data_IF_205674342129
#
_entry.id   IF_205674342129
#
_cell.length_a   1.000
_cell.length_b   1.000
_cell.length_c   1.000
_cell.angle_alpha   90.00
_cell.angle_beta   90.00
_cell.angle_gamma   90.00
#
_symmetry.space_group_name_H-M   'P 1'
#
loop_
_entity.id
_entity.type
_entity.pdbx_description
1 polymer ?
#
# COMPACT_ATOMS: atom_id res chain seq x y z
N UNK A 1 17.22 1.59 -9.46
CA UNK A 1 17.73 0.40 -8.81
C UNK A 1 17.17 -1.14 -9.02
N UNK A 2 18.01 -2.03 -9.04
CA UNK A 2 17.19 -3.37 -8.72
C UNK A 2 17.74 -4.34 -7.59
N UNK A 3 16.46 -4.10 -6.86
CA UNK A 3 16.51 -5.02 -5.54
C UNK A 3 17.06 -6.70 -5.63
N UNK A 4 18.32 -7.16 -5.24
CA UNK A 4 18.54 -8.72 -4.90
C UNK A 4 17.07 -9.26 -3.86
N UNK A 5 16.94 -10.68 -4.28
CA UNK A 5 15.84 -11.42 -3.61
C UNK A 5 16.21 -11.02 -1.98
N UNK A 6 17.14 -11.41 -1.72
CA UNK A 6 17.82 -11.48 -0.13
C UNK A 6 17.26 -9.91 0.65
N UNK A 7 17.64 -8.28 -0.05
CA UNK A 7 16.98 -7.27 -0.02
C UNK A 7 15.39 -7.53 0.49
N UNK A 8 15.14 -7.51 -0.80
CA UNK A 8 13.55 -7.96 -0.46
C UNK A 8 12.65 -8.83 0.16
N UNK A 9 13.41 -10.21 0.73
CA UNK A 9 13.10 -11.31 1.83
C UNK A 9 13.52 -10.18 2.87
N UNK A 10 14.34 -9.55 3.43
CA UNK A 10 14.95 -9.23 4.37
C UNK A 10 14.41 -8.20 5.03
N UNK A 11 13.54 -7.11 3.76
CA UNK A 11 12.47 -6.57 3.97
C UNK A 11 11.03 -6.61 4.29
N UNK A 12 11.03 -7.88 3.76
CA UNK A 12 9.73 -8.28 3.89
C UNK A 12 8.98 -9.21 5.09
N UNK A 13 10.24 -9.62 5.75
CA UNK A 13 10.43 -10.33 7.06
C UNK A 13 10.61 -8.85 8.02
N UNK A 14 11.23 -7.93 7.77
CA UNK A 14 11.30 -7.02 8.43
C UNK A 14 12.82 -7.24 10.15
N UNK A 15 12.59 -6.30 10.86
CA UNK A 15 13.48 -6.39 11.37
C UNK A 15 13.14 -7.61 13.02
N UNK A 16 11.69 -8.25 12.80
CA UNK A 16 11.28 -9.01 13.86
C UNK A 16 12.57 -9.75 14.20
N UNK A 17 13.10 -9.95 15.70
CA UNK A 17 13.25 -10.83 16.08
C UNK A 17 12.09 -11.81 16.16
N UNK A 18 11.97 -12.48 14.85
CA UNK A 18 10.43 -13.25 15.62
C UNK A 18 10.33 -14.57 16.01
N UNK A 19 10.21 -14.15 17.79
CA UNK A 19 10.47 -15.36 18.52
C UNK A 19 9.14 -16.18 18.54
N UNK A 20 9.42 -17.25 17.65
CA UNK A 20 8.61 -18.56 17.45
C UNK A 20 8.09 -18.88 18.96
N UNK A 21 8.29 -18.40 20.34
CA UNK A 21 8.16 -18.84 21.57
C UNK A 21 6.58 -19.26 22.15
N UNK A 22 5.88 -18.48 21.51
CA UNK A 22 4.69 -19.07 21.95
C UNK A 22 3.67 -20.17 20.66
N UNK A 23 2.85 -20.85 21.38
CA UNK A 23 2.34 -22.14 20.70
C UNK A 23 1.73 -21.70 19.26
N UNK A 24 1.91 -21.65 18.35
CA UNK A 24 0.68 -21.37 17.21
C UNK A 24 -0.42 -21.66 17.70
N UNK A 25 -1.86 -21.59 17.66
CA UNK A 25 -3.15 -22.07 17.51
C UNK A 25 -3.54 -23.03 16.44
N UNK A 26 -3.59 -24.35 16.84
CA UNK A 26 -3.97 -25.98 16.29
C UNK A 26 -4.89 -25.18 15.39
N UNK A 27 -5.02 -25.28 13.92
CA UNK A 27 -5.59 -24.64 13.27
C UNK A 27 -5.91 -25.59 11.79
N UNK A 28 -7.17 -26.10 11.91
CA UNK A 28 -7.29 -27.15 10.64
C UNK A 28 -7.25 -26.20 9.01
N UNK A 29 -7.29 -26.50 7.98
CA UNK A 29 -7.45 -25.87 6.93
C UNK A 29 -8.34 -25.65 6.77
N UNK A 30 -9.76 -26.03 7.01
CA UNK A 30 -10.95 -25.22 7.15
C UNK A 30 -10.84 -24.05 7.88
N UNK A 31 -10.27 -23.95 9.75
CA UNK A 31 -10.15 -23.29 10.12
C UNK A 31 -9.46 -21.78 9.58
N UNK A 32 -8.22 -22.05 8.36
CA UNK A 32 -7.57 -21.03 8.13
C UNK A 32 -8.55 -19.77 7.52
N UNK A 33 -10.03 -20.16 7.61
CA UNK A 33 -10.70 -18.83 6.95
C UNK A 33 -11.30 -18.67 8.21
N UNK A 34 -11.78 -18.93 9.28
CA UNK A 34 -12.78 -18.72 10.23
C UNK A 34 -11.33 -17.90 11.35
N UNK A 35 -10.37 -17.75 11.53
CA UNK A 35 -9.32 -17.10 12.77
C UNK A 35 -9.77 -16.03 13.04
N UNK A 36 -9.72 -15.58 14.53
CA UNK A 36 -10.15 -14.32 15.37
C UNK A 36 -9.21 -13.14 14.56
N UNK A 37 -7.68 -13.72 14.17
CA UNK A 37 -6.75 -12.70 13.67
C UNK A 37 -7.20 -12.18 12.13
N UNK A 38 -8.22 -12.77 11.57
CA UNK A 38 -8.45 -12.14 10.13
C UNK A 38 -10.18 -11.20 10.59
N UNK A 39 -10.03 -10.77 11.96
CA UNK A 39 -11.52 -10.22 12.36
C UNK A 39 -10.69 -8.62 12.42
N UNK A 40 -11.24 -8.06 11.90
CA UNK A 40 -11.73 -6.50 13.02
C UNK A 40 -12.67 -6.98 13.94
N UNK A 41 -11.50 -6.51 15.25
CA UNK A 41 -12.20 -6.65 16.82
C UNK A 41 -13.70 -6.72 16.82
N UNK A 42 -14.15 -5.41 16.00
CA UNK A 42 -15.25 -4.57 15.88
C UNK A 42 -16.38 -5.60 14.89
N UNK A 43 -16.11 -6.26 14.43
CA UNK A 43 -16.94 -6.96 13.16
C UNK A 43 -16.72 -8.29 12.77
N UNK A 44 -17.89 -8.84 13.84
CA UNK A 44 -17.38 -10.23 13.65
C UNK A 44 -17.35 -11.12 11.99
N UNK A 45 -17.58 -10.04 10.74
CA UNK A 45 -17.57 -10.56 9.87
C UNK A 45 -16.48 -9.79 8.80
N UNK A 46 -15.31 -10.57 8.16
CA UNK A 46 -14.41 -10.08 7.25
C UNK A 46 -14.88 -9.92 6.00
N UNK A 47 -15.64 -8.68 6.00
CA UNK A 47 -16.13 -8.59 4.60
C UNK A 47 -15.36 -8.62 3.04
N UNK A 48 -13.76 -8.33 3.72
CA UNK A 48 -13.10 -8.44 2.91
C UNK A 48 -12.28 -9.68 2.64
N UNK A 49 -12.39 -10.88 2.85
CA UNK A 49 -12.06 -12.21 2.84
C UNK A 49 -12.16 -12.74 1.25
N UNK A 50 -13.39 -11.92 0.86
CA UNK A 50 -12.70 -12.62 -0.91
C UNK A 50 -12.12 -12.27 -1.35
N UNK A 51 -11.61 -10.93 -1.31
CA UNK A 51 -10.50 -10.56 -1.76
C UNK A 51 -9.07 -11.29 -1.60
N UNK A 52 -9.12 -11.48 -0.73
CA UNK A 52 -7.83 -12.14 -0.13
C UNK A 52 -7.70 -13.54 0.07
N UNK A 53 -8.55 -14.52 -0.06
CA UNK A 53 -8.38 -16.22 -0.64
C UNK A 53 -7.74 -16.36 -1.51
N UNK A 54 -7.57 -15.42 -3.07
CA UNK A 54 -6.99 -15.98 -3.82
C UNK A 54 -5.92 -15.92 -4.33
N UNK A 55 -5.11 -15.08 -3.11
CA UNK A 55 -3.84 -14.46 -2.95
C UNK A 55 -3.44 -16.15 -1.73
N UNK A 56 -4.14 -16.44 -0.49
CA UNK A 56 -3.78 -17.31 0.42
C UNK A 56 -3.59 -18.89 -0.35
N UNK A 57 -4.58 -18.93 -1.20
CA UNK A 57 -5.19 -20.36 -2.14
C UNK A 57 -3.85 -20.49 -2.28
N UNK A 58 -2.78 -19.36 -3.56
CA UNK A 58 -2.02 -19.58 -4.38
C UNK A 58 -0.56 -19.68 -3.16
N UNK A 59 -0.66 -19.12 -2.00
CA UNK A 59 0.67 -19.31 -1.27
C UNK A 59 0.61 -20.42 -0.47
N UNK A 60 -0.69 -21.43 0.05
CA UNK A 60 -0.89 -22.41 0.55
C UNK A 60 -0.27 -23.44 -0.72
N UNK A 61 -0.63 -23.59 -2.02
CA UNK A 61 -0.79 -24.34 -2.61
C UNK A 61 1.02 -24.01 -3.52
N UNK A 62 1.46 -23.17 -3.55
CA UNK A 62 2.99 -23.22 -3.79
C UNK A 62 3.74 -23.88 -2.81
N UNK A 63 4.01 -24.49 -1.63
CA UNK A 63 4.50 -24.70 -0.42
C UNK A 63 4.03 -25.70 0.19
N UNK A 64 3.04 -26.40 -0.76
CA UNK A 64 2.12 -27.48 0.35
C UNK A 64 1.65 -27.03 1.79
N UNK A 65 1.71 -25.62 2.23
CA UNK A 65 1.47 -25.56 3.50
C UNK A 65 -0.07 -25.89 4.22
N UNK A 66 -0.15 -26.48 5.08
CA UNK A 66 -1.44 -27.64 5.86
C UNK A 66 -1.96 -26.15 6.79
N UNK A 67 -0.77 -25.26 7.22
CA UNK A 67 -1.72 -23.79 7.98
C UNK A 67 -0.87 -22.13 7.35
N UNK A 68 -1.42 -21.36 7.32
CA UNK A 68 -0.82 -19.95 6.58
C UNK A 68 -2.06 -19.29 7.78
N UNK A 69 -1.42 -18.18 8.71
CA UNK A 69 -1.40 -16.91 9.14
C UNK A 69 -1.52 -15.99 8.38
N UNK A 70 -2.82 -14.78 8.26
CA UNK A 70 -2.59 -13.90 7.44
C UNK A 70 -3.93 -13.11 8.04
N UNK A 71 -4.07 -12.15 8.02
CA UNK A 71 -4.50 -10.52 8.29
C UNK A 71 -5.20 -9.49 7.35
N UNK A 72 -6.43 -9.98 7.32
CA UNK A 72 -7.18 -9.17 6.39
C UNK A 72 -7.81 -7.46 6.89
N UNK A 73 -7.72 -6.82 5.76
CA UNK A 73 -7.67 -5.80 5.89
C UNK A 73 -6.96 -4.68 5.78
N UNK A 74 -7.59 -3.34 6.20
CA UNK A 74 -6.65 -1.95 5.84
C UNK A 74 -6.10 -2.19 7.15
N UNK A 75 -6.07 -2.54 8.58
CA UNK A 75 -5.21 -2.12 9.31
C UNK A 75 -3.98 -2.93 9.35
N UNK A 76 -2.77 -1.94 10.11
CA UNK A 76 -1.44 -2.61 10.35
C UNK A 76 -1.69 -3.44 11.46
N UNK A 77 -1.55 -4.85 11.57
CA UNK A 77 -1.18 -5.68 12.99
C UNK A 77 -0.33 -5.47 14.03
N UNK A 78 -1.06 -5.14 14.95
CA UNK A 78 -0.29 -4.95 16.23
C UNK A 78 0.06 -6.22 17.09
N UNK A 79 -0.64 -7.22 16.95
CA UNK A 79 -0.12 -8.46 17.60
C UNK A 79 0.81 -9.07 18.17
N UNK A 80 1.02 -10.55 18.83
CA UNK A 80 1.91 -11.31 19.07
C UNK A 80 3.40 -11.13 18.28
N UNK A 81 4.66 -11.72 18.14
CA UNK A 81 5.51 -11.79 17.08
C UNK A 81 5.50 -13.01 16.28
N UNK A 82 4.07 -13.05 15.99
CA UNK A 82 4.04 -14.61 14.74
C UNK A 82 4.47 -14.41 13.24
N UNK A 83 4.82 -15.10 12.60
CA UNK A 83 4.94 -14.81 11.24
C UNK A 83 3.61 -14.86 10.46
N UNK A 84 2.44 -14.04 10.87
CA UNK A 84 1.42 -13.44 10.64
C UNK A 84 1.26 -12.96 8.95
N UNK A 85 1.63 -13.50 8.05
CA UNK A 85 1.06 -12.51 6.67
C UNK A 85 0.41 -11.45 6.40
N UNK A 86 1.01 -10.05 6.00
CA UNK A 86 0.26 -8.50 6.16
C UNK A 86 0.56 -8.27 5.28
N UNK A 87 -0.65 -7.65 4.64
CA UNK A 87 -0.57 -6.61 3.54
C UNK A 87 0.45 -5.19 3.97
N UNK A 88 0.34 -4.74 4.82
CA UNK A 88 1.12 -3.66 5.12
C UNK A 88 1.57 -3.50 6.72
N UNK A 89 2.76 -2.83 6.75
CA UNK A 89 3.16 -2.09 8.25
C UNK A 89 3.58 -1.16 8.49
N UNK A 90 2.75 -0.51 9.58
CA UNK A 90 3.43 0.63 9.67
C UNK A 90 4.24 1.30 10.11
N UNK A 91 5.13 1.89 10.37
CA UNK A 91 6.58 2.29 10.38
C UNK A 91 6.36 3.25 12.01
N UNK A 92 5.49 3.80 11.88
CA UNK A 92 5.58 5.10 13.39
C UNK A 92 4.89 4.22 14.17
N UNK A 93 4.01 3.00 14.14
CA UNK A 93 3.44 1.86 14.74
C UNK A 93 4.76 0.80 15.28
N UNK A 94 5.49 1.08 16.41
CA UNK A 94 6.66 0.19 16.38
C UNK A 94 5.80 -1.29 17.05
N UNK A 95 4.36 -1.50 17.50
CA UNK A 95 3.82 -2.69 17.70
C UNK A 95 3.40 -3.22 15.86
N UNK A 96 3.65 -2.31 15.23
CA UNK A 96 2.88 -2.75 13.87
C UNK A 96 4.03 -4.00 13.32
N UNK A 97 3.57 -5.32 12.89
CA UNK A 97 4.30 -6.24 13.23
C UNK A 97 3.93 -7.42 11.48
N UNK A 98 4.24 -8.29 11.35
CA UNK A 98 4.13 -9.75 10.44
C UNK A 98 4.70 -9.57 9.26
N UNK A 99 4.88 -10.58 8.67
CA UNK A 99 5.48 -10.69 7.50
C UNK A 99 4.54 -10.13 6.39
N UNK A 100 5.15 -9.14 5.18
CA UNK A 100 4.72 -8.43 4.28
C UNK A 100 4.52 -9.42 3.47
N UNK A 101 3.33 -9.60 2.29
CA UNK A 101 2.91 -10.95 1.17
C UNK A 101 1.90 -9.51 0.36
N UNK A 102 2.49 -9.95 -0.64
CA UNK A 102 1.41 -9.62 -1.64
C UNK A 102 -0.15 -10.27 -1.52
N UNK A 103 -0.73 -9.33 -0.47
CA UNK A 103 -2.50 -9.81 -0.05
C UNK A 103 -3.43 -8.83 -0.70
N UNK A 104 -4.39 -9.74 -0.86
CA UNK A 104 -5.50 -8.77 -1.97
C UNK A 104 -4.90 -8.21 -3.13
N UNK A 105 -4.20 -8.97 -3.88
CA UNK A 105 -3.37 -8.44 -5.11
C UNK A 105 -4.08 -7.76 -5.94
N UNK A 106 -4.91 -8.60 -6.48
CA UNK A 106 -6.14 -8.08 -7.68
C UNK A 106 -6.21 -6.90 -7.45
N UNK A 107 -6.76 -5.92 -6.47
CA UNK A 107 -7.24 -4.89 -6.05
C UNK A 107 -6.07 -3.51 -5.39
N UNK A 108 -5.28 -4.29 -5.35
CA UNK A 108 -3.63 -3.24 -4.54
C UNK A 108 -2.75 -3.53 -5.39
N UNK A 109 -2.62 -4.71 -6.11
CA UNK A 109 -1.50 -4.57 -6.91
C UNK A 109 -1.80 -4.65 -8.69
N UNK A 110 -2.56 -4.19 -9.48
CA UNK A 110 -2.90 -3.87 -10.15
C UNK A 110 -2.03 -2.60 -11.12
N UNK A 111 -0.96 -2.95 -11.84
CA UNK A 111 -0.42 -2.00 -12.06
C UNK A 111 -0.41 -1.25 -14.31
N UNK A 112 -1.66 -1.93 -14.75
CA UNK A 112 -1.93 -2.19 -15.89
C UNK A 112 -2.12 -0.52 -15.86
N UNK A 113 -0.99 0.40 -16.91
CA UNK A 113 -1.22 1.25 -16.94
C UNK A 113 -1.24 1.59 -18.59
N UNK A 114 -1.99 0.49 -19.28
CA UNK A 114 -2.43 0.64 -20.92
C UNK A 114 -2.65 1.79 -21.51
N UNK A 115 -3.62 2.02 -20.75
CA UNK A 115 -4.45 3.86 -20.82
C UNK A 115 -3.53 4.94 -20.44
N UNK A 116 -2.17 4.97 -20.35
CA UNK A 116 -0.99 6.29 -20.10
C UNK A 116 -1.08 7.41 -21.50
N UNK A 117 -0.66 8.44 -21.42
CA UNK A 117 0.09 8.87 -22.58
C UNK A 117 1.52 9.26 -22.13
N UNK A 118 2.22 10.04 -23.38
CA UNK A 118 3.13 10.58 -23.04
C UNK A 118 3.14 11.92 -22.20
N UNK A 119 4.48 11.64 -21.32
CA UNK A 119 4.63 12.94 -20.46
C UNK A 119 4.25 14.34 -21.07
N UNK A 120 4.77 14.66 -22.48
CA UNK A 120 4.58 16.17 -23.17
C UNK A 120 2.86 16.11 -23.47
N UNK A 121 1.93 15.39 -23.56
CA UNK A 121 0.43 14.96 -23.95
C UNK A 121 -0.50 15.37 -22.13
N UNK A 122 0.66 15.25 -21.01
CA UNK A 122 -0.31 15.50 -19.79
C UNK A 122 -0.43 16.76 -19.28
N UNK A 123 -1.38 16.85 -18.42
CA UNK A 123 -1.46 18.30 -18.44
C UNK A 123 -0.92 18.39 -17.00
N UNK A 124 -0.64 19.23 -17.17
CA UNK A 124 0.68 20.30 -15.86
C UNK A 124 -0.29 20.67 -14.92
N UNK A 125 -1.10 20.07 -14.18
CA UNK A 125 -2.20 19.92 -13.41
C UNK A 125 -2.02 18.44 -12.22
N UNK A 126 -2.45 19.02 -11.01
CA UNK A 126 -3.00 18.70 -9.41
C UNK A 126 -4.04 17.60 -9.80
N UNK A 127 -4.09 16.35 -9.55
CA UNK A 127 -5.50 15.73 -9.56
C UNK A 127 -5.29 14.39 -8.34
N UNK A 128 -6.62 14.56 -8.08
CA UNK A 128 -6.77 13.55 -7.34
C UNK A 128 -8.36 13.48 -6.40
N UNK A 129 -8.77 12.17 -6.71
CA UNK A 129 -9.82 11.71 -6.27
C UNK A 129 -9.43 10.20 -5.40
N UNK A 130 -10.21 10.46 -4.28
CA UNK A 130 -10.14 9.10 -3.32
C UNK A 130 -11.30 9.20 -2.16
N UNK A 131 -11.79 7.99 -1.57
CA UNK A 131 -12.61 8.10 -0.77
C UNK A 131 -12.30 8.91 0.57
N UNK A 132 -13.06 8.71 1.81
CA UNK A 132 -13.08 9.76 2.73
C UNK A 132 -12.33 8.78 3.78
N UNK A 133 -11.53 8.27 3.83
CA UNK A 133 -10.99 6.91 4.28
C UNK A 133 -9.91 7.54 5.24
N UNK A 134 -9.38 6.83 6.40
CA UNK A 134 -8.65 6.83 7.38
C UNK A 134 -8.62 7.22 9.15
N UNK A 135 -7.89 6.35 9.65
CA UNK A 135 -7.87 5.98 11.47
C UNK A 135 -8.65 7.03 11.81
N UNK A 136 -7.94 8.14 11.64
CA UNK A 136 -7.96 9.04 12.66
C UNK A 136 -8.08 10.15 12.17
N UNK A 137 -9.28 10.85 12.53
CA UNK A 137 -9.89 12.22 11.79
C UNK A 137 -9.55 13.30 12.12
N UNK A 138 -8.57 13.18 13.06
CA UNK A 138 -8.13 14.53 13.82
C UNK A 138 -6.75 14.31 12.81
N UNK A 139 -6.24 13.48 11.92
CA UNK A 139 -5.11 13.25 11.75
C UNK A 139 -5.76 12.77 10.24
N UNK A 140 -6.31 13.21 9.61
CA UNK A 140 -7.21 12.46 8.30
C UNK A 140 -6.39 13.77 6.93
N UNK A 141 -5.35 13.10 6.75
CA UNK A 141 -4.80 14.16 5.92
C UNK A 141 -5.13 14.35 4.62
N UNK A 142 -6.60 13.48 4.28
CA UNK A 142 -7.45 13.62 3.26
C UNK A 142 -8.61 14.98 3.59
N UNK A 143 -8.84 14.95 4.56
CA UNK A 143 -10.06 16.44 4.53
C UNK A 143 -9.24 17.72 4.46
N UNK A 144 -8.13 17.68 5.70
CA UNK A 144 -7.22 18.67 5.18
C UNK A 144 -6.60 18.95 3.76
N UNK A 145 -6.36 18.16 3.06
CA UNK A 145 -5.91 18.37 2.02
C UNK A 145 -7.05 18.55 0.88
N UNK A 146 -8.15 18.06 0.59
CA UNK A 146 -9.11 18.73 0.32
C UNK A 146 -9.76 20.15 0.58
N UNK A 147 -9.87 19.77 1.96
CA UNK A 147 -10.22 21.44 2.13
C UNK A 147 -9.11 22.94 2.24
N UNK A 148 -8.29 22.54 2.23
CA UNK A 148 -7.16 23.19 1.66
C UNK A 148 -6.93 23.28 0.15
N UNK A 149 -7.28 22.66 -0.83
CA UNK A 149 -6.88 22.73 -2.39
C UNK A 149 -7.75 22.41 -3.27
N UNK A 150 -9.01 22.20 -2.77
CA UNK A 150 -10.20 21.96 -3.56
C UNK A 150 -10.65 23.26 -4.59
N UNK A 151 -10.28 24.20 -3.74
CA UNK A 151 -10.57 25.64 -4.63
C UNK A 151 -9.48 26.19 -6.11
N UNK A 152 -8.24 25.64 -5.40
CA UNK A 152 -7.18 25.50 -6.45
C UNK A 152 -6.86 24.86 -7.16
N UNK A 153 -7.12 23.25 -7.02
CA UNK A 153 -6.62 22.17 -8.15
C UNK A 153 -7.82 21.57 -7.66
N UNK A 154 -7.67 20.32 -9.07
CA UNK A 154 -9.03 19.42 -9.27
C UNK A 154 -8.79 18.18 -8.12
N UNK A 155 -8.98 18.40 -6.80
CA UNK A 155 -9.08 17.90 -6.00
C UNK A 155 -10.56 17.43 -5.07
N UNK A 156 -10.79 16.30 -4.54
CA UNK A 156 -11.94 16.27 -4.28
C UNK A 156 -12.25 14.79 -3.44
N UNK A 157 -13.57 14.67 -3.36
CA UNK A 157 -13.74 12.72 -2.64
C UNK A 157 -14.39 12.45 -3.74
N UNK A 158 -14.24 10.95 -3.92
CA UNK A 158 -15.25 10.12 -4.38
C UNK A 158 -15.81 9.71 -3.99
N UNK A 159 -16.27 9.44 -2.58
CA UNK A 159 -17.27 8.62 -1.71
C UNK A 159 -17.09 9.43 -0.14
N UNK A 160 -18.06 9.21 0.07
CA UNK A 160 -17.89 9.74 1.62
C UNK A 160 -18.84 8.07 2.36
N UNK A 161 -17.78 7.38 2.15
CA UNK A 161 -17.88 6.15 2.90
C UNK A 161 -17.73 5.47 4.63
N UNK A 162 -16.37 6.29 5.03
CA UNK A 162 -16.20 6.01 6.33
C UNK A 162 -16.06 7.43 7.38
N UNK A 163 -15.72 8.36 7.45
CA UNK A 163 -15.36 9.16 7.95
C UNK A 163 -16.20 10.09 8.08
N UNK A 164 -17.24 10.56 7.00
CA UNK A 164 -17.94 11.46 6.88
C UNK A 164 -19.46 10.71 7.97
N UNK A 165 -19.73 9.50 8.31
CA UNK A 165 -20.80 9.06 8.92
C UNK A 165 -20.87 9.47 10.48
N UNK A 166 -19.10 9.33 10.63
CA UNK A 166 -18.89 9.89 12.03
C UNK A 166 -19.14 11.63 12.22
N UNK A 167 -18.43 12.33 11.26
CA UNK A 167 -18.49 13.43 11.29
C UNK A 167 -18.56 14.41 10.28
N UNK A 168 -20.18 14.49 9.86
CA UNK A 168 -20.55 14.90 8.95
C UNK A 168 -20.36 16.40 8.49
N UNK A 169 -20.05 16.76 9.37
CA UNK A 169 -20.00 18.65 10.16
C UNK A 169 -18.11 18.83 9.29
N UNK A 170 -17.96 18.26 9.44
CA UNK A 170 -16.80 18.42 8.85
C UNK A 170 -16.37 18.40 7.06
N UNK A 171 -17.21 17.92 6.66
CA UNK A 171 -17.39 17.97 5.06
C UNK A 171 -18.72 18.81 4.41
N UNK A 172 -18.13 19.20 2.96
CA UNK A 172 -19.18 20.06 2.03
C UNK A 172 -19.07 18.94 1.15
N UNK A 173 -20.74 19.45 0.82
CA UNK A 173 -21.09 18.33 -0.52
C UNK A 173 -20.44 19.03 -1.75
N UNK A 174 -20.01 19.93 -1.85
CA UNK A 174 -19.11 20.11 -3.13
C UNK A 174 -17.81 19.48 -2.97
N UNK A 175 -17.36 18.82 -2.08
CA UNK A 175 -15.85 18.48 -2.10
C UNK A 175 -16.50 17.21 -2.68
N UNK A 176 -17.71 16.48 -3.39
CA UNK A 176 -17.88 15.19 -3.30
C UNK A 176 -18.30 15.13 -4.52
N UNK A 177 -17.23 14.93 -5.79
CA UNK A 177 -17.18 14.94 -7.20
C UNK A 177 -17.76 13.13 -7.83
N UNK A 178 -17.54 11.93 -6.97
CA UNK A 178 -17.63 10.89 -7.73
C UNK A 178 -15.89 10.52 -8.37
N UNK A 179 -16.48 9.00 -8.27
CA UNK A 179 -15.71 8.36 -9.36
C UNK A 179 -14.88 8.87 -10.44
N UNK A 180 -13.64 8.13 -10.12
CA UNK A 180 -13.00 8.81 -11.42
C UNK A 180 -12.05 7.72 -11.72
N UNK A 181 -11.84 7.09 -13.18
CA UNK A 181 -11.10 6.26 -14.19
C UNK A 181 -10.00 6.28 -13.71
N UNK A 182 -9.22 5.56 -13.80
CA UNK A 182 -7.62 5.37 -13.80
C UNK A 182 -6.93 6.40 -14.64
N UNK A 183 -7.60 6.07 -15.97
CA UNK A 183 -7.14 7.42 -16.98
C UNK A 183 -7.53 8.81 -16.96
N UNK A 184 -8.63 8.60 -15.97
CA UNK A 184 -8.78 10.59 -15.71
C UNK A 184 -7.54 10.87 -14.89
N UNK A 185 -6.72 10.18 -14.08
CA UNK A 185 -5.36 10.70 -13.40
C UNK A 185 -4.57 10.58 -14.60
N UNK A 186 -4.10 9.67 -15.10
CA UNK A 186 -3.01 9.69 -16.40
C UNK A 186 -3.06 10.74 -17.19
N UNK A 187 -4.18 11.29 -17.47
CA UNK A 187 -4.27 12.54 -17.93
C UNK A 187 -2.77 13.70 -17.24
N UNK A 188 -2.90 13.69 -16.22
CA UNK A 188 -1.68 14.97 -15.07
C UNK A 188 -0.66 13.84 -14.60
N UNK A 189 0.30 15.17 -15.06
CA UNK A 189 1.58 14.83 -14.36
C UNK A 189 1.81 14.96 -13.20
N UNK A 190 0.77 15.48 -12.42
CA UNK A 190 1.11 15.77 -10.82
C UNK A 190 0.35 14.83 -9.87
N UNK A 191 0.19 13.52 -9.29
CA UNK A 191 -0.66 12.73 -8.65
C UNK A 191 -0.21 12.70 -7.13
N UNK A 192 -1.12 13.17 -6.73
CA UNK A 192 -1.15 13.06 -4.77
C UNK A 192 -0.99 12.14 -4.31
N UNK A 193 -0.38 11.32 -3.45
CA UNK A 193 -0.21 10.26 -3.25
C UNK A 193 -1.22 10.70 -1.45
N UNK A 194 -1.92 10.25 -0.82
CA UNK A 194 -2.57 10.25 0.56
C UNK A 194 -3.08 9.04 0.36
N UNK A 195 -2.46 8.49 2.00
CA UNK A 195 -2.37 7.40 2.54
C UNK A 195 -3.77 7.50 3.17
N UNK A 196 -4.71 6.44 3.62
CA UNK A 196 -5.99 6.14 3.90
C UNK A 196 -6.08 5.47 4.99
N UNK A 197 -6.55 3.77 5.63
CA UNK A 197 -6.80 3.10 6.37
C UNK A 197 -5.28 2.41 6.45
N UNK A 198 -4.54 2.32 5.57
CA UNK A 198 -3.36 2.06 5.09
C UNK A 198 -2.87 2.76 4.08
N UNK A 199 -1.58 2.32 3.72
CA UNK A 199 -0.84 2.76 1.99
C UNK A 199 -2.09 2.76 1.32
N UNK A 200 -1.38 4.13 0.20
CA UNK A 200 -2.38 4.90 -0.98
C UNK A 200 -2.42 3.03 -1.77
N UNK A 201 -3.03 2.46 -2.07
CA UNK A 201 -2.73 1.89 -3.53
C UNK A 201 -2.22 1.94 -4.99
N UNK A 202 -2.84 3.40 -5.44
CA UNK A 202 -2.46 4.21 -6.30
C UNK A 202 -1.35 4.52 -6.44
N UNK A 203 -0.49 4.52 -5.23
CA UNK A 203 1.16 4.45 -5.29
C UNK A 203 2.03 3.73 -6.49
N UNK A 204 1.52 2.35 -6.44
CA UNK A 204 1.93 1.80 -6.99
C UNK A 204 2.12 1.33 -8.75
N UNK A 205 0.50 2.04 -9.19
CA UNK A 205 0.67 1.94 -10.83
C UNK A 205 0.65 3.79 -10.83
N UNK A 206 0.74 4.97 -10.40
CA UNK A 206 1.15 5.65 -10.55
C UNK A 206 2.95 6.47 -10.78
N UNK A 207 3.37 5.28 -9.97
CA UNK A 207 4.79 4.84 -10.15
C UNK A 207 5.33 4.34 -11.22
N UNK A 208 4.10 3.54 -11.65
CA UNK A 208 4.80 2.07 -13.00
C UNK A 208 4.13 3.27 -14.01
N UNK A 209 4.03 4.70 -14.13
CA UNK A 209 2.68 5.39 -15.26
C UNK A 209 4.13 6.85 -15.71
N UNK A 210 3.99 7.35 -16.77
CA UNK A 210 4.55 8.53 -16.95
C UNK A 210 4.03 9.99 -16.16
N UNK A 211 3.61 9.16 -14.54
CA UNK A 211 3.11 10.48 -14.22
C UNK A 211 3.65 10.35 -12.58
N UNK A 212 4.22 11.83 -12.00
CA UNK A 212 5.30 12.07 -10.65
C UNK A 212 3.89 11.71 -9.54
N UNK A 213 4.42 10.65 -8.79
CA UNK A 213 3.81 10.38 -7.28
C UNK A 213 4.23 11.74 -6.60
N UNK A 214 3.36 12.30 -5.81
CA UNK A 214 3.79 13.54 -5.07
C UNK A 214 3.00 13.27 -3.92
N UNK A 215 4.47 13.45 -2.76
CA UNK A 215 3.84 12.43 -1.52
C UNK A 215 5.08 13.03 -0.18
N UNK A 216 4.18 13.06 0.75
CA UNK A 216 5.58 12.60 2.36
C UNK A 216 6.20 11.63 1.77
N UNK A 217 7.55 11.90 2.73
CA UNK A 217 7.92 10.23 3.08
C UNK A 217 7.02 9.16 3.31
N UNK A 218 7.14 7.91 2.59
CA UNK A 218 6.33 6.61 3.01
C UNK A 218 6.44 6.15 4.38
N UNK A 219 4.64 6.05 5.17
CA UNK A 219 4.80 5.93 6.64
C UNK A 219 4.62 3.71 6.62
N UNK A 220 4.15 3.54 5.26
CA UNK A 220 3.84 2.31 4.84
C UNK A 220 4.84 1.36 4.74
N UNK A 221 5.22 0.42 5.22
CA UNK A 221 5.53 -0.83 4.21
C UNK A 221 4.92 -1.87 3.78
N UNK A 222 5.51 -2.13 2.33
CA UNK A 222 4.08 -3.03 1.71
C UNK A 222 5.24 -3.98 0.66
N UNK A 223 4.49 -4.41 -0.07
CA UNK A 223 5.05 -5.53 -1.29
C UNK A 223 5.83 -4.66 -2.07
N UNK A 224 5.62 -2.84 -2.22
CA UNK A 224 6.59 -2.42 -2.92
C UNK A 224 7.93 -2.15 -2.68
N UNK A 225 8.60 -2.50 -1.13
CA UNK A 225 9.68 -2.13 -0.89
C UNK A 225 9.92 -0.29 -0.55
N UNK A 226 8.92 0.23 0.00
CA UNK A 226 8.59 1.56 0.21
C UNK A 226 10.09 2.76 0.21
N UNK A 227 10.43 1.71 1.33
CA UNK A 227 11.96 1.97 1.88
C UNK A 227 13.27 1.92 0.84
N UNK A 228 13.13 1.68 0.18
CA UNK A 228 13.76 2.17 -1.50
C UNK A 228 13.54 2.96 -2.36
N UNK A 229 12.45 3.52 -2.19
CA UNK A 229 11.90 4.64 -2.92
C UNK A 229 12.78 6.10 -2.34
N UNK A 230 13.23 7.16 -3.35
CA UNK A 230 14.17 8.02 -2.86
C UNK A 230 13.53 9.19 -3.36
N UNK A 231 13.15 10.31 -2.55
CA UNK A 231 12.77 11.91 -2.71
C UNK A 231 13.83 11.91 -3.98
N UNK A 232 13.12 12.55 -5.11
CA UNK A 232 14.14 13.23 -6.29
C UNK A 232 14.17 12.21 -6.89
N UNK A 233 14.14 11.04 -7.13
CA UNK A 233 14.68 9.91 -7.58
C UNK A 233 12.87 9.38 -8.32
N UNK A 234 12.41 9.47 -7.27
CA UNK A 234 11.83 8.13 -7.66
C UNK A 234 10.04 8.93 -7.54
N UNK A 235 10.18 10.16 -6.83
CA UNK A 235 8.93 10.59 -6.13
C UNK A 235 9.36 12.08 -5.46
N UNK A 236 8.26 13.29 -5.89
CA UNK A 236 8.85 14.20 -5.18
C UNK A 236 7.96 14.76 -3.74
N UNK A 237 9.14 14.60 -2.96
CA UNK A 237 8.11 14.51 -1.39
C UNK A 237 7.56 16.16 -1.01
N UNK A 238 6.90 16.14 -0.40
CA UNK A 238 5.97 17.08 0.36
C UNK A 238 6.27 17.13 1.77
N UNK A 239 5.73 17.58 2.48
CA UNK A 239 5.22 17.99 3.82
C UNK A 239 4.13 17.08 4.22
N UNK A 240 4.56 16.60 5.37
CA UNK A 240 3.05 15.44 5.87
C UNK A 240 1.53 16.26 5.69
N UNK A 241 1.90 17.24 6.35
CA UNK A 241 0.58 17.86 5.71
C UNK A 241 0.16 18.91 4.60
N UNK A 242 1.31 18.58 3.69
CA UNK A 242 0.87 19.30 2.29
C UNK A 242 1.23 20.38 1.91
N UNK A 243 1.27 21.01 3.30
CA UNK A 243 1.19 22.43 3.30
C UNK A 243 2.56 23.02 2.93
N UNK A 244 3.50 22.64 1.85
CA UNK A 244 4.20 23.08 0.97
C UNK A 244 3.50 22.32 -0.60
N UNK A 245 2.01 21.98 -0.39
CA UNK A 245 2.25 21.69 -2.00
C UNK A 245 2.47 22.98 -3.21
N UNK A 246 1.89 24.01 -3.17
CA UNK A 246 2.08 25.18 -4.14
C UNK A 246 3.10 25.52 -4.55
N UNK A 247 4.29 25.50 -3.27
CA UNK A 247 5.74 25.76 -3.23
C UNK A 247 6.65 24.60 -4.83
N UNK A 248 5.97 23.36 -4.05
CA UNK A 248 6.73 22.16 -4.57
C UNK A 248 6.10 22.04 -6.62
N UNK A 249 5.10 22.93 -5.97
CA UNK A 249 4.11 22.43 -7.83
C UNK A 249 4.80 23.93 -8.65
N UNK A 250 5.21 24.90 -8.06
CA UNK A 250 5.90 26.17 -8.48
C UNK A 250 7.26 25.77 -9.12
N UNK A 251 8.40 25.01 -8.29
CA UNK A 251 9.29 24.06 -8.45
C UNK A 251 9.13 23.29 -9.79
N UNK A 252 7.75 22.72 -9.90
CA UNK A 252 7.74 20.96 -10.79
C UNK A 252 7.86 22.00 -12.18
N UNK A 253 6.78 22.88 -12.12
CA UNK A 253 6.51 23.75 -13.22
C UNK A 253 8.23 24.31 -13.95
N UNK A 254 8.29 24.74 -13.32
CA UNK A 254 10.23 25.23 -13.77
C UNK A 254 11.28 24.80 -14.04
N UNK A 255 11.18 22.88 -13.60
CA UNK A 255 11.85 21.77 -13.77
C UNK A 255 11.22 20.46 -14.33
N UNK A 256 10.78 20.64 -15.65
CA UNK A 256 9.94 19.92 -16.00
C UNK A 256 10.43 18.83 -16.96
N UNK A 257 11.83 19.14 -17.34
CA UNK A 257 12.32 17.63 -17.53
C UNK A 257 13.25 16.71 -16.06
N UNK A 258 13.46 17.38 -15.33
CA UNK A 258 13.78 16.69 -14.28
C UNK A 258 12.19 16.55 -13.18
N UNK A 259 11.46 16.60 -13.63
CA UNK A 259 9.62 15.39 -13.01
C UNK A 259 9.38 14.50 -13.87
N UNK A 260 9.78 14.82 -15.74
CA UNK A 260 9.68 13.57 -16.57
C UNK A 260 11.10 12.42 -16.47
N UNK A 261 11.88 12.94 -15.64
CA UNK A 261 12.98 12.04 -15.13
C UNK A 261 12.70 11.09 -13.81
N UNK A 262 12.12 11.80 -13.28
CA UNK A 262 11.74 11.01 -11.61
C UNK A 262 10.67 9.88 -12.20
N UNK A 263 9.49 10.45 -13.08
CA UNK A 263 8.37 9.54 -13.43
C UNK A 263 9.15 8.54 -14.31
N UNK A 264 10.25 8.74 -15.28
CA UNK A 264 11.10 7.55 -15.84
C UNK A 264 11.86 7.11 -14.75
N UNK A 265 12.36 7.08 -13.69
CA UNK A 265 12.72 6.46 -12.71
C UNK A 265 11.81 5.63 -11.88
N UNK A 266 10.61 5.97 -11.63
CA UNK A 266 9.90 5.07 -11.18
C UNK A 266 8.97 4.09 -11.78
N UNK A 267 8.92 4.37 -12.82
CA UNK A 267 8.49 3.15 -13.98
C UNK A 267 9.33 1.83 -14.35
N UNK A 268 11.13 2.50 -14.11
CA UNK A 268 12.07 1.35 -13.88
C UNK A 268 11.99 0.65 -12.85
N UNK A 269 12.03 1.68 -11.69
CA UNK A 269 11.71 0.83 -10.75
C UNK A 269 10.53 -0.10 -10.23
N UNK A 270 9.39 -0.47 -10.79
CA UNK A 270 8.38 -1.10 -10.91
C UNK A 270 8.74 -1.90 -12.05
N UNK A 271 9.11 -1.90 -12.63
CA UNK A 271 9.54 -2.42 -14.37
C UNK A 271 11.14 -3.22 -14.14
N UNK A 272 11.74 -3.11 -13.49
CA UNK A 272 12.86 -3.91 -12.66
C UNK A 272 12.96 -4.79 -11.56
N UNK A 273 11.84 -4.45 -10.93
CA UNK A 273 11.49 -5.36 -9.19
C UNK A 273 10.40 -6.19 -9.17
N UNK A 274 9.43 -5.68 -9.93
CA UNK A 274 7.95 -6.27 -9.32
C UNK A 274 7.27 -6.81 -10.91
N UNK A 275 8.14 -6.67 -12.42
CA UNK A 275 7.14 -7.66 -13.14
C UNK A 275 7.47 -8.58 -13.31
N UNK A 276 8.37 -9.25 -13.29
CA UNK A 276 9.03 -10.31 -13.26
C UNK A 276 8.10 -11.64 -12.66
N UNK A 277 7.46 -12.30 -13.14
CA UNK A 277 6.43 -13.53 -12.35
C UNK A 277 7.40 -14.90 -11.52
N UNK A 278 8.63 -14.92 -12.36
CA UNK A 278 9.19 -16.12 -11.81
C UNK A 278 10.19 -15.18 -10.65
N UNK A 279 10.50 -14.38 -10.42
CA UNK A 279 11.41 -13.53 -9.31
C UNK A 279 10.03 -13.20 -8.32
N UNK A 280 9.44 -12.99 -8.54
CA UNK A 280 7.78 -12.88 -7.32
C UNK A 280 7.43 -13.97 -6.75
N UNK A 281 7.15 -14.87 -7.94
CA UNK A 281 7.45 -16.47 -7.00
C UNK A 281 8.16 -17.01 -6.08
N UNK A 282 8.96 -16.97 -6.35
CA UNK A 282 10.60 -17.50 -6.20
C UNK A 282 10.64 -16.97 -4.46
N UNK A 283 10.47 -15.45 -4.73
CA UNK A 283 10.49 -14.32 -3.25
C UNK A 283 9.52 -14.90 -2.51
N UNK A 284 8.09 -15.38 -2.96
CA UNK A 284 7.03 -16.01 -2.38
C UNK A 284 7.39 -17.29 -1.73
N UNK A 285 7.64 -18.26 -2.31
CA UNK A 285 8.31 -19.15 -1.77
C UNK A 285 9.26 -19.51 -0.79
N UNK A 286 10.33 -18.42 -1.08
CA UNK A 286 11.34 -18.72 0.19
C UNK A 286 10.55 -17.42 1.48
N UNK A 287 9.53 -16.65 1.09
CA UNK A 287 9.28 -16.10 2.36
C UNK A 287 8.42 -17.45 3.07
N UNK A 288 7.35 -17.92 2.77
CA UNK A 288 6.72 -19.42 3.28
C UNK A 288 7.44 -20.44 3.09
N UNK A 289 8.72 -20.56 3.12
CA UNK A 289 9.66 -21.44 3.34
C UNK A 289 10.29 -21.25 4.72
N UNK A 290 10.91 -20.09 5.20
CA UNK A 290 11.32 -19.22 6.14
C UNK A 290 10.43 -19.89 7.22
N UNK A 291 8.56 -18.97 6.78
CA UNK A 291 7.59 -19.30 7.81
C UNK A 291 7.38 -20.75 8.22
N UNK A 292 7.53 -21.59 7.57
CA UNK A 292 7.38 -23.01 7.82
C UNK A 292 8.22 -23.56 8.93
N UNK A 293 9.62 -23.24 8.56
CA UNK A 293 11.16 -23.64 9.26
C UNK A 293 11.00 -23.11 10.70
N UNK A 294 10.66 -21.82 10.88
CA UNK A 294 10.23 -21.27 12.05
C UNK A 294 9.08 -22.10 12.99
N UNK A 295 8.18 -22.28 12.65
CA UNK A 295 6.70 -23.32 12.89
C UNK A 295 7.57 -24.59 13.16
N UNK A 296 7.87 -24.94 12.36
CA UNK A 296 9.03 -26.10 12.39
C UNK A 296 9.93 -26.70 13.74
N UNK A 297 10.56 -25.87 13.52
CA UNK A 297 11.43 -25.65 15.27
C UNK A 297 10.52 -25.26 16.77
N UNK A 298 9.46 -24.49 16.34
CA UNK A 298 8.49 -24.74 17.25
C UNK A 298 8.13 -26.03 17.95
N UNK A 299 7.52 -26.82 17.14
CA UNK A 299 7.25 -28.26 17.49
C UNK A 299 8.70 -29.09 17.82
N UNK A 300 9.67 -28.91 17.62
CA UNK A 300 10.56 -29.45 18.12
C UNK A 300 11.19 -29.63 19.15
N UNK A 301 10.92 -28.54 19.65
CA UNK A 301 11.55 -27.64 21.13
C UNK A 301 10.72 -27.81 22.25
N UNK A 302 9.52 -28.21 22.46
CA UNK A 302 8.18 -28.76 23.36
C UNK A 302 8.18 -30.31 23.26
#
# INVERSE_FOLDING_TARGET
>A
MILSDEQRISYYLGHQNLNFKEEPFDFSPHELFDHPFCVDARNKQCLSRAHYDPDIIKYVSLNNLEKIWFCCGDKPYTGVNYPVLVKTRDTFNKLSKGVIANLNSGRHWNLDISQDIDWNDKKNEVFWRGADTGHDIHRNDRIGFVSKYFSEHDVAFSDYSQNYKSAPYLYKNEWLKGFCTRQDFLKRKFLPILDGNDKSSSLNWILASNSVPIMPKPRFHSWLCEDFLESGVHYIEVQPDFSDLNIVLDWCRENDEECESIAKNGAKFISENFTNQETETRIIKSLLEFIRSGLYDIKNKG
#
